data_IF_245774268056
#
_entry.id   IF_245774268056
#
_cell.length_a   1.000
_cell.length_b   1.000
_cell.length_c   1.000
_cell.angle_alpha   90.00
_cell.angle_beta   90.00
_cell.angle_gamma   90.00
#
_symmetry.space_group_name_H-M   'P 1'
#
loop_
_entity.id
_entity.type
_entity.pdbx_description
1 polymer ?
#
# COMPACT_ATOMS: atom_id res chain seq x y z
N UNK A 1 -35.29 1.65 -78.52
CA UNK A 1 -33.92 1.96 -79.44
C UNK A 1 -32.94 0.77 -79.10
N UNK A 2 -32.21 0.27 -79.85
CA UNK A 2 -31.26 -1.36 -79.53
C UNK A 2 -29.70 -0.01 -80.76
N UNK A 3 -28.70 -0.62 -79.83
CA UNK A 3 -27.21 -0.46 -79.91
C UNK A 3 -26.61 -0.60 -79.22
N UNK A 4 -25.61 -1.93 -78.73
CA UNK A 4 -25.14 -3.01 -79.25
C UNK A 4 -23.53 -2.17 -79.66
N UNK A 5 -22.50 -2.55 -79.50
CA UNK A 5 -21.38 -3.37 -79.51
C UNK A 5 -20.61 -3.96 -77.93
N UNK A 6 -20.00 -5.03 -77.84
CA UNK A 6 -18.87 -5.40 -78.21
C UNK A 6 -17.34 -4.94 -78.94
N UNK A 7 -16.61 -5.64 -78.68
CA UNK A 7 -15.82 -6.74 -78.16
C UNK A 7 -14.37 -6.47 -77.52
N UNK A 8 -13.37 -7.38 -76.97
CA UNK A 8 -13.58 -8.30 -76.22
C UNK A 8 -12.01 -9.39 -75.72
N UNK A 9 -12.03 -9.88 -75.05
CA UNK A 9 -10.37 -10.14 -74.20
C UNK A 9 -10.03 -10.46 -72.70
N UNK A 10 -10.46 -11.89 -72.27
CA UNK A 10 -9.69 -12.67 -72.47
C UNK A 10 -8.17 -12.85 -71.64
N UNK A 11 -7.85 -13.47 -70.77
CA UNK A 11 -7.31 -14.11 -70.44
C UNK A 11 -7.24 -14.76 -68.50
N UNK A 12 -7.57 -16.01 -68.96
CA UNK A 12 -7.10 -16.75 -67.41
C UNK A 12 -6.05 -16.86 -66.74
N UNK A 13 -6.21 -16.70 -65.20
CA UNK A 13 -5.21 -17.99 -64.27
C UNK A 13 -5.35 -18.13 -63.35
N UNK A 14 -6.14 -19.24 -62.61
CA UNK A 14 -6.82 -19.58 -61.11
C UNK A 14 -4.53 -19.98 -60.83
N UNK A 15 -4.54 -19.94 -59.82
CA UNK A 15 -3.46 -20.16 -59.13
C UNK A 15 -3.14 -20.88 -57.42
N UNK A 16 -3.14 -22.16 -57.67
CA UNK A 16 -3.35 -22.90 -56.21
C UNK A 16 -2.26 -21.75 -55.22
N UNK A 17 -2.92 -22.02 -54.09
CA UNK A 17 -1.78 -21.92 -52.68
C UNK A 17 -1.56 -23.14 -52.46
N UNK A 18 -0.75 -24.30 -52.31
CA UNK A 18 -0.03 -25.37 -51.46
C UNK A 18 0.07 -25.29 -50.37
N UNK A 19 -0.54 -25.75 -49.45
CA UNK A 19 -0.09 -25.66 -48.02
C UNK A 19 1.57 -26.57 -47.86
N UNK A 20 2.31 -25.48 -47.06
CA UNK A 20 3.73 -26.22 -46.95
C UNK A 20 3.98 -26.13 -45.61
N UNK A 21 4.07 -27.39 -44.69
CA UNK A 21 3.78 -27.83 -43.11
C UNK A 21 5.46 -27.81 -43.48
N UNK A 22 5.85 -26.87 -42.53
CA UNK A 22 7.71 -26.68 -42.32
C UNK A 22 7.87 -27.22 -41.12
N UNK A 23 7.87 -28.75 -40.66
CA UNK A 23 8.26 -29.07 -39.41
C UNK A 23 9.40 -29.37 -38.96
N UNK A 24 10.42 -27.41 -38.60
CA UNK A 24 11.10 -27.10 -37.94
C UNK A 24 11.30 -28.07 -36.40
N UNK A 25 11.64 -29.23 -36.26
CA UNK A 25 12.00 -29.35 -35.06
C UNK A 25 13.73 -29.16 -34.80
N UNK A 26 13.73 -27.86 -34.63
CA UNK A 26 14.63 -26.88 -33.85
C UNK A 26 15.27 -27.72 -32.02
N UNK A 27 15.87 -28.63 -32.28
CA UNK A 27 16.58 -29.23 -30.63
C UNK A 27 16.61 -28.10 -30.05
N UNK A 28 16.01 -27.85 -29.33
CA UNK A 28 16.46 -26.85 -28.27
C UNK A 28 17.03 -27.40 -27.51
N UNK A 29 18.43 -27.37 -27.23
CA UNK A 29 19.31 -27.81 -26.41
C UNK A 29 19.71 -26.57 -25.27
N UNK A 30 18.39 -26.02 -24.55
CA UNK A 30 18.10 -25.40 -23.36
C UNK A 30 19.41 -25.52 -22.79
N UNK A 31 20.58 -24.74 -22.90
CA UNK A 31 21.43 -25.01 -21.79
C UNK A 31 20.50 -24.28 -20.59
N UNK A 32 20.21 -25.55 -19.25
CA UNK A 32 19.76 -25.22 -17.87
C UNK A 32 19.98 -23.66 -17.68
N UNK A 33 19.84 -23.03 -17.61
CA UNK A 33 19.56 -22.23 -16.53
C UNK A 33 20.51 -22.62 -15.04
N UNK A 34 21.11 -22.34 -14.31
CA UNK A 34 21.20 -23.17 -13.14
C UNK A 34 20.32 -22.39 -12.46
N UNK A 35 19.53 -23.11 -12.05
CA UNK A 35 18.34 -22.19 -10.52
C UNK A 35 19.66 -21.44 -10.13
N UNK A 36 18.78 -19.96 -9.72
CA UNK A 36 19.47 -19.32 -9.01
C UNK A 36 19.79 -19.33 -7.44
N UNK A 37 21.28 -19.44 -7.49
CA UNK A 37 21.88 -19.98 -6.04
C UNK A 37 20.94 -18.71 -4.85
N UNK A 38 21.31 -18.89 -4.05
CA UNK A 38 20.06 -18.56 -2.91
C UNK A 38 20.70 -16.89 -2.37
N UNK A 39 19.82 -16.35 -2.91
CA UNK A 39 20.26 -15.02 -2.89
C UNK A 39 20.23 -14.50 -1.90
N UNK A 40 21.61 -13.31 -1.68
CA UNK A 40 22.03 -12.99 -0.79
C UNK A 40 20.63 -12.05 -0.28
N UNK A 41 20.31 -11.97 1.51
CA UNK A 41 19.37 -11.08 2.16
C UNK A 41 19.56 -9.46 1.17
N UNK A 42 18.63 -8.33 1.02
CA UNK A 42 19.19 -7.35 0.77
C UNK A 42 18.73 -6.24 1.86
N UNK A 43 18.26 -6.90 2.80
CA UNK A 43 17.94 -6.48 3.99
C UNK A 43 18.70 -6.91 5.15
N UNK A 44 19.29 -6.13 6.36
CA UNK A 44 19.86 -7.25 6.82
C UNK A 44 19.62 -6.46 8.55
N UNK A 45 19.51 -6.98 9.60
CA UNK A 45 19.44 -6.29 10.70
C UNK A 45 21.18 -5.35 11.57
N UNK A 46 20.52 -4.59 11.69
CA UNK A 46 21.99 -3.26 11.84
C UNK A 46 22.33 -2.41 10.40
N UNK A 47 22.22 -2.79 9.48
CA UNK A 47 22.65 -2.46 8.47
C UNK A 47 21.10 -1.76 7.62
N UNK A 48 20.30 -1.29 8.38
CA UNK A 48 18.84 -1.24 7.65
C UNK A 48 19.32 0.47 7.05
N UNK A 49 18.36 0.35 6.01
CA UNK A 49 18.46 1.98 5.25
C UNK A 49 16.64 2.22 4.89
N UNK A 50 16.52 3.36 4.51
CA UNK A 50 15.08 4.00 3.82
C UNK A 50 15.41 4.14 2.19
N UNK A 51 16.93 3.99 1.98
CA UNK A 51 17.33 4.56 0.93
C UNK A 51 17.59 5.97 0.73
N UNK A 52 17.22 6.45 -0.73
CA UNK A 52 17.48 8.30 -0.75
C UNK A 52 16.23 9.40 0.08
N UNK A 53 15.08 8.61 0.83
CA UNK A 53 14.03 9.38 1.46
C UNK A 53 14.18 8.53 3.17
N UNK A 54 13.05 9.05 3.81
CA UNK A 54 12.02 8.46 4.72
C UNK A 54 11.23 8.16 5.28
N UNK A 55 11.09 7.10 5.90
CA UNK A 55 9.91 6.69 6.27
C UNK A 55 8.78 8.17 7.47
N UNK A 56 7.80 8.05 7.73
CA UNK A 56 7.29 8.48 8.90
C UNK A 56 5.59 7.74 8.57
N UNK A 57 5.74 7.02 10.43
CA UNK A 57 3.87 6.36 10.34
C UNK A 57 3.27 6.79 11.15
N UNK A 58 2.30 7.11 11.10
CA UNK A 58 0.74 8.01 11.73
C UNK A 58 -0.22 7.32 12.10
N UNK A 59 -1.15 7.01 13.29
CA UNK A 59 -1.86 6.59 13.77
C UNK A 59 -2.96 7.84 13.46
N UNK A 60 -4.02 7.36 12.64
CA UNK A 60 -5.37 8.52 12.58
C UNK A 60 -6.65 8.37 12.85
N UNK A 61 -6.93 8.97 13.43
CA UNK A 61 -8.27 8.39 13.92
C UNK A 61 -9.36 9.54 13.78
N UNK A 62 -10.43 9.30 12.84
CA UNK A 62 -11.53 10.46 12.64
C UNK A 62 -11.97 11.34 13.90
N UNK A 63 -11.69 12.35 13.97
CA UNK A 63 -12.13 13.63 14.72
C UNK A 63 -13.87 13.36 15.21
N UNK A 64 -14.49 12.69 14.86
CA UNK A 64 -16.06 13.53 14.70
C UNK A 64 -16.60 14.38 14.05
N UNK A 65 -15.90 15.38 14.12
CA UNK A 65 -16.34 16.92 13.80
C UNK A 65 -16.56 16.76 12.45
N UNK A 66 -17.28 17.56 11.51
CA UNK A 66 -17.48 18.08 9.86
C UNK A 66 -16.10 18.74 9.38
N UNK A 67 -15.83 18.23 7.94
CA UNK A 67 -15.02 19.49 7.66
C UNK A 67 -14.87 20.28 7.58
N UNK A 68 -13.90 21.66 7.75
CA UNK A 68 -13.97 23.12 7.17
C UNK A 68 -14.64 23.66 6.13
N UNK A 69 -15.25 24.74 5.94
CA UNK A 69 -15.79 25.27 4.98
C UNK A 69 -14.50 25.40 4.00
N UNK A 70 -13.09 25.32 4.41
CA UNK A 70 -11.88 25.91 3.77
C UNK A 70 -11.49 24.45 2.76
N UNK A 71 -11.39 23.62 3.97
CA UNK A 71 -11.52 22.01 3.48
C UNK A 71 -12.59 21.33 2.39
N UNK A 72 -13.73 21.67 2.29
CA UNK A 72 -14.83 21.82 1.50
C UNK A 72 -14.49 21.84 -0.12
N UNK A 73 -13.58 23.64 0.18
CA UNK A 73 -14.08 24.30 -1.13
C UNK A 73 -12.38 23.88 -1.66
N UNK A 74 -11.25 23.45 -0.76
CA UNK A 74 -10.47 22.83 -1.64
C UNK A 74 -10.64 21.68 -2.25
N UNK A 75 -11.30 20.61 -1.74
CA UNK A 75 -11.78 19.18 -2.05
C UNK A 75 -12.73 19.54 -3.39
N UNK A 76 -13.71 20.53 -3.31
CA UNK A 76 -14.26 20.83 -4.34
C UNK A 76 -13.63 21.34 -5.68
N UNK A 77 -12.66 21.81 -5.42
CA UNK A 77 -11.40 22.31 -6.50
C UNK A 77 -10.58 21.43 -7.18
N UNK A 78 -10.71 20.32 -6.67
CA UNK A 78 -9.59 19.13 -6.71
C UNK A 78 -10.38 18.50 -7.93
N UNK A 79 -11.59 18.32 -8.05
CA UNK A 79 -12.47 17.56 -8.84
C UNK A 79 -13.41 18.06 -9.30
N UNK A 80 -13.20 19.74 -9.47
CA UNK A 80 -14.04 20.28 -10.54
C UNK A 80 -15.56 20.19 -10.37
N UNK A 81 -16.49 19.79 -9.61
CA UNK A 81 -17.50 19.85 -9.37
C UNK A 81 -18.12 20.00 -7.92
N UNK A 82 -19.40 20.29 -7.69
CA UNK A 82 -20.14 20.43 -6.36
C UNK A 82 -20.08 19.07 -5.59
N UNK A 83 -19.75 19.44 -4.54
CA UNK A 83 -19.34 18.04 -3.70
C UNK A 83 -20.40 16.86 -3.30
N UNK A 84 -21.74 17.24 -3.56
CA UNK A 84 -22.50 16.20 -3.88
C UNK A 84 -23.05 15.78 -4.75
N UNK A 85 -21.75 15.31 -5.57
CA UNK A 85 -22.88 14.59 -7.21
C UNK A 85 -21.26 13.40 -7.28
N UNK A 86 -19.80 13.76 -7.00
CA UNK A 86 -19.32 12.66 -6.92
C UNK A 86 -18.05 12.72 -5.94
N UNK A 87 -18.23 13.18 -4.88
CA UNK A 87 -17.70 12.53 -3.50
C UNK A 87 -18.46 10.97 -2.69
N UNK A 88 -17.90 10.43 -2.30
CA UNK A 88 -17.98 8.91 -1.20
C UNK A 88 -17.42 9.49 -0.47
N UNK A 89 -16.29 10.18 0.28
CA UNK A 89 -16.26 10.27 1.54
C UNK A 89 -15.41 11.80 1.68
N UNK A 90 -15.39 12.29 2.95
CA UNK A 90 -14.65 13.42 3.89
C UNK A 90 -15.00 13.16 5.37
N UNK A 91 -13.54 13.34 5.81
CA UNK A 91 -12.52 12.68 6.66
C UNK A 91 -12.06 13.88 7.44
N UNK A 92 -12.29 14.73 8.65
CA UNK A 92 -11.23 15.32 9.45
C UNK A 92 -10.94 13.91 10.19
N UNK A 93 -9.27 13.95 10.72
CA UNK A 93 -9.07 12.79 11.36
C UNK A 93 -7.40 13.80 11.88
N UNK A 94 -7.55 13.32 13.00
CA UNK A 94 -6.23 14.06 13.86
C UNK A 94 -4.99 12.59 13.98
N UNK A 95 -4.07 13.26 13.51
CA UNK A 95 -2.60 12.06 13.75
C UNK A 95 -1.82 11.95 14.75
N UNK A 96 -1.54 10.99 15.43
CA UNK A 96 -0.86 10.69 16.76
C UNK A 96 0.62 9.64 16.49
N UNK A 97 1.45 10.14 17.27
CA UNK A 97 2.57 9.13 17.10
C UNK A 97 2.05 7.59 17.92
N UNK A 98 2.92 7.02 18.21
CA UNK A 98 2.77 5.20 18.96
C UNK A 98 3.86 4.64 19.60
N UNK A 99 3.90 4.21 20.28
CA UNK A 99 4.51 2.64 20.83
C UNK A 99 3.92 1.43 20.20
N UNK A 100 5.02 0.48 19.86
CA UNK A 100 4.46 -0.55 19.43
C UNK A 100 4.97 -1.76 20.45
N UNK A 101 4.56 -3.06 20.70
CA UNK A 101 5.08 -3.76 21.42
C UNK A 101 6.05 -4.47 20.94
N UNK A 102 7.47 -4.79 21.32
CA UNK A 102 8.51 -5.14 20.38
C UNK A 102 8.79 -6.47 19.88
N UNK A 103 7.51 -7.18 20.60
CA UNK A 103 7.73 -9.06 20.33
C UNK A 103 6.59 -8.87 18.84
N UNK A 104 5.60 -8.35 18.98
CA UNK A 104 4.17 -8.39 18.22
C UNK A 104 4.49 -7.10 17.29
N UNK A 105 4.92 -6.17 17.11
CA UNK A 105 4.64 -4.98 16.67
C UNK A 105 2.96 -4.01 16.70
N UNK A 106 2.31 -4.91 17.32
CA UNK A 106 1.17 -4.32 17.55
C UNK A 106 0.86 -2.65 18.98
N UNK A 107 0.33 -1.79 17.96
CA UNK A 107 0.61 -0.43 18.97
C UNK A 107 -0.47 -0.72 20.23
N UNK A 108 1.03 -0.37 21.30
CA UNK A 108 0.62 -0.07 22.71
C UNK A 108 -0.19 0.94 23.12
N UNK A 109 0.46 1.85 22.62
CA UNK A 109 0.00 3.40 23.30
C UNK A 109 -0.10 4.44 22.08
N UNK A 110 -0.90 5.49 22.39
CA UNK A 110 -0.64 6.57 21.17
C UNK A 110 -0.50 8.11 21.97
N UNK A 111 0.53 8.63 21.24
CA UNK A 111 0.02 10.16 21.90
C UNK A 111 -1.23 10.62 22.90
N UNK A 112 -0.49 11.44 23.89
CA UNK A 112 -2.18 11.95 24.65
C UNK A 112 -2.36 13.30 24.11
N UNK A 113 -1.98 13.35 22.97
CA UNK A 113 -2.66 14.88 22.28
C UNK A 113 -1.94 14.62 20.53
N UNK A 114 -2.87 14.89 19.53
CA UNK A 114 -2.54 14.74 18.29
C UNK A 114 -1.20 15.68 18.20
N UNK A 115 -0.46 15.14 16.75
CA UNK A 115 0.52 16.03 16.57
C UNK A 115 0.41 16.70 15.12
N UNK A 116 -0.76 16.47 14.85
CA UNK A 116 -1.48 17.07 13.35
C UNK A 116 -2.74 16.78 13.06
N UNK A 117 -3.02 17.50 12.19
CA UNK A 117 -4.43 17.73 11.17
C UNK A 117 -4.03 16.26 10.15
N UNK A 118 -5.40 15.42 9.45
CA UNK A 118 -5.21 14.94 8.20
C UNK A 118 -6.37 15.12 7.69
N UNK A 119 -6.71 16.02 6.89
CA UNK A 119 -7.83 16.09 5.65
C UNK A 119 -7.60 15.61 4.51
N UNK A 120 -9.03 14.03 4.21
CA UNK A 120 -8.73 13.07 3.21
C UNK A 120 -10.24 13.46 2.86
N UNK A 121 -10.54 13.26 0.98
CA UNK A 121 -11.35 13.55 0.29
C UNK A 121 -11.64 12.69 -0.93
N UNK A 122 -12.74 11.67 -0.74
CA UNK A 122 -12.90 10.71 -1.90
C UNK A 122 -13.30 10.95 -3.11
N UNK A 123 -13.17 10.56 -3.87
CA UNK A 123 -13.62 11.11 -5.49
C UNK A 123 -14.30 9.68 -6.61
N UNK A 124 -15.06 9.90 -7.48
CA UNK A 124 -15.08 8.67 -8.19
C UNK A 124 -14.15 9.13 -8.72
N UNK A 125 -13.16 7.95 -9.01
CA UNK A 125 -12.02 8.09 -10.35
C UNK A 125 -12.21 8.62 -11.81
N UNK A 126 -11.84 9.85 -12.49
CA UNK A 126 -12.17 10.49 -13.40
C UNK A 126 -11.60 9.75 -14.72
N UNK A 127 -10.74 9.23 -15.08
CA UNK A 127 -10.05 7.87 -15.31
C UNK A 127 -10.82 6.83 -15.85
N UNK A 128 -11.59 6.67 -14.71
CA UNK A 128 -12.13 5.32 -15.76
C UNK A 128 -11.23 4.19 -15.12
N UNK A 129 -9.83 4.17 -14.62
CA UNK A 129 -9.20 2.73 -14.02
C UNK A 129 -9.02 2.17 -12.73
N UNK A 130 -9.48 3.36 -12.02
CA UNK A 130 -10.14 2.96 -10.23
C UNK A 130 -11.52 3.73 -9.92
N UNK A 131 -12.12 3.11 -9.18
CA UNK A 131 -13.27 3.35 -8.96
C UNK A 131 -13.63 4.44 -7.30
N UNK A 132 -12.32 4.66 -7.23
CA UNK A 132 -11.70 5.91 -5.99
C UNK A 132 -10.45 6.62 -6.36
N UNK A 133 -10.67 7.50 -6.34
CA UNK A 133 -9.63 8.68 -6.19
C UNK A 133 -9.32 9.35 -5.06
N UNK A 134 -8.33 9.89 -4.04
CA UNK A 134 -8.23 10.72 -3.03
C UNK A 134 -7.63 11.38 -2.85
N UNK A 135 -7.78 12.90 -2.63
CA UNK A 135 -7.14 13.86 -2.45
C UNK A 135 -6.70 14.06 -1.05
N UNK A 136 -5.82 14.60 -0.58
CA UNK A 136 -6.07 14.47 1.01
C UNK A 136 -4.76 16.07 0.77
N UNK A 137 -4.61 16.46 2.71
CA UNK A 137 -3.71 17.28 2.81
C UNK A 137 -3.49 17.07 4.33
N UNK A 138 -1.98 16.66 4.62
CA UNK A 138 -2.00 16.62 6.30
C UNK A 138 -0.55 17.97 6.66
N UNK A 139 -0.88 18.18 7.78
CA UNK A 139 0.22 18.84 8.85
C UNK A 139 1.46 17.86 9.65
N UNK A 140 2.27 17.66 8.67
CA UNK A 140 3.13 16.23 9.74
C UNK A 140 4.45 17.17 10.35
N UNK A 141 4.77 16.69 11.46
CA UNK A 141 6.05 18.07 12.48
C UNK A 141 7.26 17.36 11.25
N UNK A 142 7.77 18.29 11.25
CA UNK A 142 9.41 18.03 10.09
C UNK A 142 8.88 18.01 9.21
N UNK A 143 7.62 17.37 8.45
CA UNK A 143 7.58 17.36 6.89
C UNK A 143 7.06 18.65 6.08
N UNK A 144 5.96 19.32 7.10
CA UNK A 144 5.06 20.44 7.20
C UNK A 144 3.48 19.58 6.54
N UNK A 145 3.14 21.16 6.00
CA UNK A 145 1.71 20.88 5.06
C UNK A 145 2.57 19.95 3.74
N UNK A 146 1.79 18.70 3.92
CA UNK A 146 1.78 18.02 2.51
C UNK A 146 0.73 17.99 1.50
N UNK A 147 0.73 17.90 0.63
CA UNK A 147 -0.84 17.98 -0.62
C UNK A 147 -0.43 16.52 -0.90
N UNK A 148 -1.65 15.41 -1.12
CA UNK A 148 -1.36 14.44 -1.51
C UNK A 148 -2.49 13.44 -2.80
N UNK A 149 -2.08 12.84 -3.42
CA UNK A 149 -3.23 12.82 -4.43
C UNK A 149 -3.24 11.15 -5.23
N UNK A 150 -3.86 10.49 -4.80
CA UNK A 150 -4.00 9.34 -6.24
C UNK A 150 -5.12 8.74 -5.30
N UNK A 151 -4.97 7.41 -6.10
CA UNK A 151 -6.52 6.31 -6.16
C UNK A 151 -6.07 5.35 -5.18
N UNK A 152 -7.23 4.70 -4.53
CA UNK A 152 -7.56 4.11 -3.62
C UNK A 152 -8.17 2.71 -3.89
N UNK A 153 -8.03 1.56 -3.35
CA UNK A 153 -8.43 0.57 -3.19
C UNK A 153 -9.98 0.45 -2.59
N UNK A 154 -10.92 -0.58 -2.29
CA UNK A 154 -12.10 -0.21 -1.04
C UNK A 154 -12.42 -1.88 -1.39
N UNK A 155 -12.54 -2.12 -0.15
CA UNK A 155 -13.31 -4.35 -0.01
C UNK A 155 -14.27 -3.46 1.51
N UNK A 156 -15.47 -4.39 1.08
CA UNK A 156 -16.12 -4.09 2.29
C UNK A 156 -16.08 -5.60 2.62
N UNK A 157 -16.16 -5.46 4.30
CA UNK A 157 -15.62 -6.69 5.15
C UNK A 157 -16.74 -7.97 5.28
N UNK A 158 -16.97 -8.74 4.71
CA UNK A 158 -18.15 -9.54 4.81
C UNK A 158 -19.02 -9.79 6.01
N UNK A 159 -17.53 -9.91 7.35
CA UNK A 159 -18.09 -10.12 8.68
C UNK A 159 -18.60 -8.89 9.11
N UNK A 160 -18.78 -7.46 8.44
CA UNK A 160 -18.67 -6.59 9.61
C UNK A 160 -19.54 -5.59 8.92
N UNK A 161 -20.50 -5.76 8.53
CA UNK A 161 -21.73 -4.91 8.03
C UNK A 161 -21.44 -3.05 7.84
N UNK A 162 -21.38 -2.64 6.99
CA UNK A 162 -20.90 -1.31 6.59
C UNK A 162 -19.37 -0.70 7.03
N UNK A 163 -18.53 -1.39 7.37
CA UNK A 163 -17.22 -1.37 7.07
C UNK A 163 -16.57 -2.00 5.94
N UNK A 164 -15.33 -1.33 5.92
CA UNK A 164 -14.50 -1.61 4.81
C UNK A 164 -12.92 -1.50 5.12
N UNK A 165 -12.28 -2.20 4.17
CA UNK A 165 -10.74 -1.94 4.10
C UNK A 165 -10.50 -0.65 2.88
N UNK A 166 -10.13 0.00 3.37
CA UNK A 166 -9.65 0.85 2.04
C UNK A 166 -8.18 1.42 2.51
N UNK A 167 -6.83 0.71 1.37
CA UNK A 167 -5.95 1.24 1.45
C UNK A 167 -5.54 2.16 -0.36
N UNK A 168 -5.09 3.34 0.08
CA UNK A 168 -4.89 4.58 -0.59
C UNK A 168 -3.51 4.43 -1.15
N UNK A 169 -2.90 4.81 -2.44
CA UNK A 169 -1.51 4.95 -2.95
C UNK A 169 -1.83 6.53 -3.19
N UNK A 170 -0.97 7.60 -2.39
CA UNK A 170 -1.03 8.90 -2.60
C UNK A 170 0.34 9.36 -2.91
N UNK A 171 0.16 10.19 -4.12
CA UNK A 171 1.61 10.87 -4.48
C UNK A 171 1.97 12.23 -3.65
N UNK A 172 2.75 12.16 -2.74
CA UNK A 172 3.14 13.58 -2.36
C UNK A 172 3.88 14.12 -3.09
N UNK A 173 3.73 15.52 -2.75
CA UNK A 173 3.65 16.59 -3.73
C UNK A 173 5.00 17.81 -3.35
N UNK A 174 5.72 18.17 -4.14
CA UNK A 174 6.48 19.33 -2.89
C UNK A 174 6.35 20.22 -2.19
N UNK A 175 6.81 20.45 -1.91
CA UNK A 175 6.58 21.37 -0.85
C UNK A 175 7.19 22.75 -0.22
N UNK A 176 7.07 23.64 0.64
CA UNK A 176 7.68 25.10 0.80
C UNK A 176 9.00 24.29 1.97
N UNK A 177 8.50 23.11 3.00
CA UNK A 177 9.30 22.43 3.79
C UNK A 177 10.42 22.03 3.32
N UNK A 178 10.64 21.84 2.19
CA UNK A 178 11.81 20.93 1.40
C UNK A 178 11.72 19.22 1.39
N UNK A 179 10.34 19.11 1.63
CA UNK A 179 9.80 17.83 1.11
C UNK A 179 10.04 17.67 -0.45
N UNK A 180 10.34 17.26 -1.91
CA UNK A 180 10.62 17.08 -2.96
C UNK A 180 9.63 16.14 -4.03
N UNK A 181 9.26 15.23 -3.38
CA UNK A 181 8.38 14.00 -3.66
C UNK A 181 8.28 12.88 -2.44
N UNK A 182 7.03 12.47 -3.01
CA UNK A 182 7.09 11.20 -1.95
C UNK A 182 5.86 10.15 -2.24
N UNK A 183 5.94 9.31 -1.58
CA UNK A 183 4.38 8.30 -1.91
C UNK A 183 3.47 8.25 0.06
N UNK A 184 2.40 8.56 0.09
CA UNK A 184 1.75 8.13 1.42
C UNK A 184 0.82 7.02 0.82
N UNK A 185 0.77 5.78 2.11
CA UNK A 185 0.12 4.61 2.24
C UNK A 185 -1.20 4.82 3.44
N UNK A 186 -2.53 4.22 3.18
CA UNK A 186 -3.32 4.38 4.07
C UNK A 186 -3.23 2.83 4.03
N UNK A 187 -2.92 2.53 5.66
CA UNK A 187 -4.07 1.31 5.79
C UNK A 187 -5.35 1.14 6.79
N UNK A 188 -6.69 1.74 5.96
CA UNK A 188 -7.79 1.75 7.37
C UNK A 188 -9.04 0.89 7.10
N UNK A 189 -9.57 1.16 8.21
CA UNK A 189 -10.84 0.66 8.50
C UNK A 189 -11.64 1.67 8.35
N UNK A 190 -12.69 1.97 7.00
CA UNK A 190 -13.28 2.83 7.08
C UNK A 190 -14.61 2.53 7.79
N UNK A 191 -15.70 3.56 8.34
CA UNK A 191 -16.89 3.39 8.90
C UNK A 191 -17.80 4.57 8.37
N UNK A 192 -18.11 4.13 6.78
CA UNK A 192 -18.56 5.96 6.21
C UNK A 192 -20.18 6.03 6.70
N UNK A 193 -20.86 4.54 6.97
CA UNK A 193 -22.13 5.00 7.38
C UNK A 193 -22.32 5.47 8.82
N UNK A 194 -20.99 5.43 9.53
CA UNK A 194 -21.05 5.93 10.77
C UNK A 194 -21.69 4.84 11.89
N UNK A 195 -21.26 3.81 11.52
CA UNK A 195 -22.39 2.58 12.38
C UNK A 195 -21.99 2.79 13.75
N UNK A 196 -22.50 2.31 14.88
CA UNK A 196 -22.29 1.75 16.42
C UNK A 196 -20.71 0.99 16.45
N UNK A 197 -20.25 0.86 17.33
CA UNK A 197 -19.14 0.02 17.83
C UNK A 197 -17.46 0.40 17.13
N UNK A 198 -17.65 2.01 17.08
CA UNK A 198 -16.29 2.56 16.89
C UNK A 198 -16.08 3.56 15.38
N UNK A 199 -15.17 4.54 15.48
CA UNK A 199 -14.47 5.73 14.86
C UNK A 199 -14.15 4.86 13.28
N UNK A 200 -14.19 5.62 12.13
CA UNK A 200 -12.48 5.06 11.23
C UNK A 200 -11.53 5.68 11.92
N UNK A 201 -10.58 4.65 11.72
CA UNK A 201 -8.70 4.56 12.15
C UNK A 201 -8.21 3.72 10.73
N UNK A 202 -6.84 4.48 10.66
CA UNK A 202 -5.77 4.34 9.89
C UNK A 202 -4.29 3.96 10.62
N UNK A 203 -3.97 3.82 9.70
CA UNK A 203 -2.22 3.81 9.76
C UNK A 203 -2.16 4.57 8.79
N UNK A 204 -1.21 5.67 8.57
CA UNK A 204 -0.49 6.20 7.55
C UNK A 204 0.75 6.21 7.48
N UNK A 205 1.44 5.63 6.46
CA UNK A 205 2.99 5.52 6.15
C UNK A 205 3.19 6.59 5.14
N UNK A 206 4.29 7.48 5.44
CA UNK A 206 4.74 8.27 4.25
C UNK A 206 6.20 8.07 4.15
N UNK A 207 6.62 7.68 2.57
CA UNK A 207 8.07 7.92 2.35
C UNK A 207 8.01 9.09 1.81
N UNK A 208 9.25 10.23 2.10
CA UNK A 208 9.18 11.15 1.79
C UNK A 208 10.81 11.63 1.00
N UNK A 209 11.07 12.28 -0.01
CA UNK A 209 12.25 13.36 -0.63
C UNK A 209 12.37 13.84 -0.17
N UNK A 210 13.47 14.58 -0.31
CA UNK A 210 13.71 16.07 0.66
C UNK A 210 14.59 15.97 2.00
N UNK A 211 14.75 17.14 2.79
CA UNK A 211 14.72 17.02 3.96
C UNK A 211 13.84 16.89 5.60
N UNK A 212 12.86 18.01 5.28
CA UNK A 212 12.00 18.25 6.03
C UNK A 212 12.18 19.33 6.57
N UNK A 213 12.14 20.30 6.73
CA UNK A 213 12.51 21.49 7.44
C UNK A 213 11.51 22.37 8.45
N UNK A 214 10.36 21.75 8.34
CA UNK A 214 9.14 22.37 9.14
C UNK A 214 9.23 22.32 10.67
N UNK A 215 9.06 23.16 11.48
CA UNK A 215 8.91 23.02 12.77
C UNK A 215 8.91 22.02 13.65
N UNK A 216 9.17 21.31 14.86
CA UNK A 216 8.71 20.14 15.48
C UNK A 216 8.69 20.33 16.74
N UNK A 217 7.51 20.39 17.40
CA UNK A 217 6.70 20.85 18.84
C UNK A 217 7.69 19.34 19.24
N UNK A 218 7.73 20.17 20.76
CA UNK A 218 8.22 18.61 21.82
C UNK A 218 7.04 17.54 21.99
N UNK A 219 8.21 16.44 21.92
CA UNK A 219 7.37 14.99 21.60
C UNK A 219 6.02 15.24 22.67
N UNK A 220 4.83 14.81 22.63
CA UNK A 220 3.67 14.32 23.29
C UNK A 220 3.86 13.40 24.20
N UNK A 221 3.56 14.15 25.69
CA UNK A 221 3.37 12.53 26.51
C UNK A 221 2.85 11.51 25.65
N UNK A 222 2.79 10.02 26.12
CA UNK A 222 2.23 8.96 25.83
C UNK A 222 1.19 9.32 26.76
N UNK A 223 0.15 8.84 25.85
CA UNK A 223 -1.62 8.40 26.49
C UNK A 223 -2.06 7.56 26.18
N UNK A 224 -3.77 7.47 26.31
CA UNK A 224 -4.75 6.25 26.30
C UNK A 224 -4.68 6.35 24.51
N UNK A 225 -4.80 5.19 23.52
CA UNK A 225 -5.44 5.47 22.29
C UNK A 225 -6.49 5.59 22.49
N UNK A 226 -6.49 6.15 21.25
CA UNK A 226 -7.97 6.70 20.87
C UNK A 226 -8.96 5.68 20.40
N UNK A 227 -10.03 5.79 20.40
CA UNK A 227 -11.20 4.03 20.41
C UNK A 227 -11.75 4.44 18.94
N UNK A 228 -11.13 3.30 18.36
CA UNK A 228 -11.45 3.14 16.95
C UNK A 228 -12.44 1.91 17.29
N UNK A 229 -12.67 1.23 18.09
CA UNK A 229 -13.66 -0.03 18.22
C UNK A 229 -12.39 -1.17 18.18
N UNK A 230 -12.86 -2.34 17.72
CA UNK A 230 -12.40 -3.93 17.96
C UNK A 230 -11.21 -3.94 16.71
N UNK A 231 -10.35 -2.88 16.67
CA UNK A 231 -9.60 -3.00 15.21
C UNK A 231 -8.21 -2.76 15.93
N UNK A 232 -7.21 -3.56 16.05
CA UNK A 232 -5.55 -3.28 16.53
C UNK A 232 -4.83 -3.29 15.13
N UNK A 233 -4.19 -2.26 15.27
CA UNK A 233 -2.67 -2.16 13.97
C UNK A 233 -1.52 -2.87 14.82
N UNK A 234 -0.88 -2.78 13.47
CA UNK A 234 0.56 -3.80 13.76
C UNK A 234 1.20 -2.94 12.91
N UNK A 235 2.58 -2.45 13.31
CA UNK A 235 3.13 -1.65 12.01
C UNK A 235 5.36 -2.29 12.07
N UNK A 236 5.44 -3.16 11.47
CA UNK A 236 6.51 -3.60 11.15
C UNK A 236 7.71 -3.35 10.10
N UNK A 237 8.59 -3.71 10.23
CA UNK A 237 9.96 -3.31 9.08
C UNK A 237 10.58 -4.31 8.69
N UNK A 238 10.57 -4.36 7.45
CA UNK A 238 11.28 -5.31 6.49
C UNK A 238 12.68 -6.11 6.69
N UNK A 239 13.19 -7.37 7.11
CA UNK A 239 14.23 -7.67 7.44
C UNK A 239 14.73 -8.97 6.85
N UNK A 240 15.80 -9.00 6.14
CA UNK A 240 16.35 -10.76 6.07
C UNK A 240 15.36 -10.86 4.53
N UNK A 241 15.23 -9.82 3.92
CA UNK A 241 14.27 -9.82 2.58
C UNK A 241 14.99 -10.34 1.53
N UNK A 242 14.22 -11.33 0.64
CA UNK A 242 15.00 -11.86 -0.16
C UNK A 242 13.68 -12.36 -1.73
N UNK A 243 14.31 -12.14 -2.59
CA UNK A 243 13.26 -12.56 -4.32
C UNK A 243 14.03 -13.92 -4.14
N UNK A 244 13.27 -14.55 -4.31
CA UNK A 244 13.23 -16.12 -4.86
C UNK A 244 13.14 -16.10 -6.21
N UNK A 245 13.06 -15.38 -6.89
CA UNK A 245 12.77 -15.41 -9.04
C UNK A 245 11.05 -15.85 -8.39
N UNK A 246 11.19 -15.63 -10.46
CA UNK A 246 9.50 -16.05 -10.67
C UNK A 246 9.33 -17.60 -10.47
N UNK A 247 8.01 -17.81 -10.89
CA UNK A 247 7.89 -19.31 -10.38
C UNK A 247 6.51 -19.17 -11.17
N UNK A 248 6.15 -20.26 -12.12
CA UNK A 248 4.65 -20.33 -12.67
C UNK A 248 3.31 -20.09 -12.13
N UNK A 249 3.44 -20.33 -10.54
CA UNK A 249 2.50 -19.54 -9.42
C UNK A 249 2.40 -18.13 -9.04
N UNK A 250 3.77 -17.36 -9.47
CA UNK A 250 4.78 -16.31 -8.73
C UNK A 250 5.17 -15.33 -9.92
N UNK A 251 4.69 -15.30 -11.33
CA UNK A 251 5.69 -14.80 -12.19
C UNK A 251 5.68 -13.37 -12.42
N UNK A 252 5.60 -12.72 -11.05
CA UNK A 252 6.07 -11.34 -11.09
C UNK A 252 7.05 -11.49 -10.17
N UNK A 253 7.61 -12.77 -9.64
CA UNK A 253 8.60 -12.91 -8.54
C UNK A 253 7.96 -13.48 -7.00
N UNK A 254 8.86 -13.78 -6.24
CA UNK A 254 8.42 -14.21 -4.96
C UNK A 254 9.34 -13.45 -4.29
N UNK A 255 8.65 -12.73 -2.81
CA UNK A 255 9.78 -11.96 -1.63
C UNK A 255 9.34 -12.77 -0.85
N UNK A 256 10.35 -13.73 0.15
CA UNK A 256 10.18 -14.16 1.95
C UNK A 256 11.14 -13.05 2.41
N UNK A 257 10.46 -12.66 3.56
CA UNK A 257 10.57 -11.59 4.71
C UNK A 257 10.73 -12.11 6.02
N UNK A 258 11.55 -11.77 6.88
CA UNK A 258 11.06 -11.72 8.63
C UNK A 258 10.37 -10.33 8.59
N UNK A 259 9.68 -9.69 9.28
CA UNK A 259 8.96 -8.75 10.01
C UNK A 259 9.02 -8.55 11.38
N UNK A 260 9.98 -7.36 11.63
CA UNK A 260 10.66 -7.00 13.23
C UNK A 260 9.82 -5.77 13.84
N UNK A 261 9.58 -5.60 14.65
CA UNK A 261 8.72 -4.01 15.50
C UNK A 261 9.32 -3.16 15.13
N UNK A 262 8.52 -2.13 14.14
CA UNK A 262 8.74 -0.59 13.89
C UNK A 262 8.50 -0.03 15.05
N UNK A 263 9.70 0.78 15.68
CA UNK A 263 9.25 2.25 16.73
C UNK A 263 9.03 3.39 15.70
N UNK A 264 8.41 4.30 16.41
CA UNK A 264 8.68 5.80 15.61
C UNK A 264 9.19 6.58 16.76
N UNK A 265 10.13 8.06 15.91
CA UNK A 265 10.09 8.97 17.00
C UNK A 265 8.93 9.67 17.70
N UNK A 266 8.69 10.09 18.89
CA UNK A 266 7.50 10.63 19.45
C UNK A 266 6.58 11.83 18.39
N UNK A 267 7.95 12.48 18.40
CA UNK A 267 7.61 14.21 18.34
C UNK A 267 7.42 14.35 16.51
N UNK A 268 8.23 13.55 15.61
CA UNK A 268 8.04 13.43 14.28
C UNK A 268 6.81 12.53 13.60
N UNK A 269 7.28 11.08 14.27
CA UNK A 269 6.68 9.77 13.50
C UNK A 269 7.48 9.40 12.41
N UNK A 270 9.04 10.00 12.90
CA UNK A 270 9.98 9.17 11.78
C UNK A 270 10.05 8.07 11.96
N UNK A 271 10.35 6.58 11.18
CA UNK A 271 10.68 5.59 11.39
C UNK A 271 11.81 5.22 11.67
N UNK A 272 12.10 4.45 12.98
CA UNK A 272 12.87 4.04 13.22
C UNK A 272 13.69 3.30 12.29
N UNK A 273 15.01 3.15 12.38
CA UNK A 273 16.15 1.92 11.40
C UNK A 273 16.79 1.20 11.81
N UNK A 274 16.31 1.59 13.42
CA UNK A 274 16.72 0.11 14.34
C UNK A 274 14.92 -0.60 14.86
N UNK A 275 14.39 -1.58 14.15
CA UNK A 275 13.55 -1.79 14.68
C UNK A 275 13.89 -3.59 15.93
N UNK A 276 12.99 -3.49 16.60
CA UNK A 276 12.97 -4.84 17.38
C UNK A 276 14.13 -5.92 17.08
N UNK A 277 14.80 -6.74 17.71
CA UNK A 277 15.71 -7.64 17.65
C UNK A 277 14.93 -9.19 17.64
N UNK A 278 13.30 -8.97 17.96
CA UNK A 278 12.37 -10.35 17.82
C UNK A 278 11.85 -9.94 16.13
N UNK A 279 11.41 -10.90 15.93
CA UNK A 279 10.62 -11.81 14.77
C UNK A 279 9.51 -11.49 15.22
N UNK A 280 8.68 -10.38 14.86
CA UNK A 280 7.30 -10.47 15.40
C UNK A 280 6.33 -10.96 14.31
N UNK A 281 6.90 -11.39 12.52
CA UNK A 281 6.05 -12.27 11.72
C UNK A 281 7.13 -12.82 10.59
N UNK A 282 6.93 -13.72 10.14
CA UNK A 282 7.47 -14.16 8.49
C UNK A 282 6.78 -14.24 7.04
N UNK A 283 6.88 -13.31 6.70
CA UNK A 283 5.74 -13.20 5.55
C UNK A 283 6.44 -13.70 3.95
N UNK A 284 5.46 -14.32 3.06
CA UNK A 284 5.97 -14.44 2.07
C UNK A 284 4.83 -13.80 0.80
N UNK A 285 5.22 -13.32 -0.43
CA UNK A 285 4.44 -12.63 -1.42
C UNK A 285 4.35 -13.13 -2.45
N UNK A 286 3.95 -13.13 -3.05
CA UNK A 286 3.73 -13.78 -4.37
C UNK A 286 3.16 -13.30 -5.45
N UNK A 287 4.12 -12.43 -6.44
CA UNK A 287 3.01 -11.22 -7.37
C UNK A 287 2.99 -12.12 -8.81
N UNK A 288 2.10 -11.45 -9.32
CA UNK A 288 1.92 -11.44 -10.51
C UNK A 288 2.11 -10.74 -11.64
N UNK A 289 2.44 -11.21 -12.88
CA UNK A 289 3.04 -10.24 -13.73
C UNK A 289 2.93 -8.76 -13.78
N UNK A 290 4.04 -8.11 -14.00
CA UNK A 290 3.77 -6.45 -13.83
C UNK A 290 3.34 -6.01 -15.00
N UNK A 291 2.00 -5.67 -15.15
CA UNK A 291 1.15 -4.61 -15.70
C UNK A 291 1.45 -3.62 -15.20
N UNK A 292 2.38 -2.18 -15.42
CA UNK A 292 2.59 -0.85 -15.39
C UNK A 292 0.95 -0.57 -15.63
N UNK A 293 0.56 0.07 -13.89
CA UNK A 293 1.59 0.36 -12.90
C UNK A 293 0.92 -0.13 -11.92
N UNK A 294 0.10 -1.62 -12.17
CA UNK A 294 -0.74 -1.99 -11.09
C UNK A 294 -0.61 -3.74 -11.66
N UNK A 295 -0.29 -4.30 -10.69
CA UNK A 295 -0.52 -5.93 -10.47
C UNK A 295 -1.10 -6.52 -9.55
N UNK A 296 -1.64 -8.00 -9.39
CA UNK A 296 -2.33 -8.50 -8.49
C UNK A 296 -0.98 -8.87 -7.33
N UNK A 297 -1.38 -8.98 -6.54
CA UNK A 297 -0.01 -10.22 -5.48
C UNK A 297 -0.89 -10.92 -4.45
N UNK A 298 -0.57 -11.97 -3.63
CA UNK A 298 -0.72 -12.54 -2.77
C UNK A 298 0.10 -13.38 -1.65
N UNK A 299 -0.36 -12.88 -0.52
CA UNK A 299 0.42 -12.57 1.10
C UNK A 299 0.15 -14.17 1.67
N UNK A 300 1.17 -14.89 2.02
CA UNK A 300 1.10 -15.35 3.00
C UNK A 300 1.88 -14.91 4.33
N UNK A 301 1.49 -14.45 5.51
CA UNK A 301 1.95 -14.12 7.14
C UNK A 301 1.64 -14.91 8.06
N UNK A 302 2.62 -15.25 8.82
CA UNK A 302 2.29 -15.95 9.84
C UNK A 302 2.93 -14.66 11.08
N UNK A 303 2.06 -14.38 11.97
CA UNK A 303 2.51 -13.81 12.99
C UNK A 303 2.55 -14.36 14.08
N UNK A 304 3.81 -14.22 14.82
CA UNK A 304 4.51 -15.47 15.99
C UNK A 304 3.82 -15.34 17.42
N UNK A 305 3.59 -13.34 17.96
CA UNK A 305 4.20 -13.56 19.04
C UNK A 305 2.18 -12.49 19.26
N UNK A 306 1.48 -12.62 18.23
CA UNK A 306 0.22 -11.76 18.64
C UNK A 306 -0.54 -11.37 19.90
N UNK A 307 -1.03 -11.14 20.89
CA UNK A 307 -2.02 -11.29 22.17
C UNK A 307 -2.94 -12.74 21.38
N UNK A 308 -3.15 -13.63 21.92
CA UNK A 308 -4.06 -14.76 21.52
C UNK A 308 -3.52 -15.81 20.86
N UNK A 309 -1.56 -15.69 20.83
CA UNK A 309 -0.98 -17.01 19.89
C UNK A 309 -0.90 -16.71 18.65
N UNK A 310 0.45 -17.45 17.76
CA UNK A 310 0.52 -17.30 16.75
C UNK A 310 -0.76 -16.98 15.24
N UNK A 311 -0.75 -16.43 14.54
CA UNK A 311 -1.31 -16.53 13.18
C UNK A 311 -0.81 -16.56 12.34
N UNK A 312 -1.50 -17.55 11.41
CA UNK A 312 -1.20 -18.05 9.63
C UNK A 312 -2.25 -17.08 9.34
N UNK A 313 -2.03 -15.99 8.47
CA UNK A 313 -3.50 -15.73 7.43
C UNK A 313 -2.70 -15.44 5.80
N UNK A 314 -3.52 -15.76 4.74
CA UNK A 314 -3.36 -15.35 3.42
C UNK A 314 -4.15 -14.21 2.88
N UNK A 315 -3.43 -13.59 2.56
CA UNK A 315 -4.37 -12.26 1.80
C UNK A 315 -4.00 -12.27 0.42
N UNK A 316 -4.83 -11.50 -0.36
CA UNK A 316 -4.88 -10.76 -1.61
C UNK A 316 -4.85 -9.58 -2.21
N UNK A 317 -4.89 -8.67 -3.16
CA UNK A 317 -4.67 -7.82 -3.58
C UNK A 317 -3.96 -7.16 -4.75
N UNK A 318 -3.54 -5.89 -4.37
CA UNK A 318 -3.34 -5.26 -5.83
C UNK A 318 -1.74 -4.65 -5.08
N UNK A 319 -0.75 -4.47 -6.08
CA UNK A 319 0.18 -3.75 -5.72
C UNK A 319 0.77 -2.64 -6.45
N UNK A 320 0.87 -1.36 -6.36
CA UNK A 320 1.12 -0.15 -7.62
C UNK A 320 2.74 -0.08 -7.10
N UNK A 321 3.31 0.22 -8.31
CA UNK A 321 4.64 0.81 -8.46
C UNK A 321 4.46 2.56 -9.16
N UNK A 322 5.43 3.10 -8.31
CA UNK A 322 4.94 4.56 -8.65
C UNK A 322 6.78 4.95 -8.47
N UNK A 323 7.10 5.69 -10.15
CA UNK A 323 8.76 5.97 -10.16
C UNK A 323 8.73 7.32 -9.10
N UNK A 324 9.86 8.07 -8.63
CA UNK A 324 9.36 9.43 -8.15
C UNK A 324 11.11 10.16 -8.39
N UNK A 325 11.06 11.19 -8.15
CA UNK A 325 12.32 11.97 -9.29
C UNK A 325 13.73 11.75 -8.66
N UNK A 326 14.83 11.67 -9.58
CA UNK A 326 15.79 11.11 -8.74
C UNK A 326 16.19 10.07 -8.50
N UNK A 327 15.50 9.05 -8.59
CA UNK A 327 15.73 8.05 -8.07
C UNK A 327 15.66 6.86 -9.30
N UNK A 328 16.53 5.39 -9.18
CA UNK A 328 16.54 4.11 -9.91
C UNK A 328 15.57 3.86 -9.82
N UNK A 329 15.47 3.16 -8.38
CA UNK A 329 14.14 2.27 -7.83
C UNK A 329 13.00 2.68 -7.95
N UNK A 330 11.59 2.05 -7.74
CA UNK A 330 10.29 2.17 -7.64
C UNK A 330 9.79 2.24 -6.50
N UNK A 331 8.87 3.24 -6.15
CA UNK A 331 8.25 3.37 -5.05
C UNK A 331 7.25 1.95 -5.15
N UNK A 332 6.81 0.99 -4.68
CA UNK A 332 6.45 -0.28 -4.45
C UNK A 332 5.31 0.02 -2.97
N UNK A 333 3.97 0.23 -3.28
CA UNK A 333 2.69 -0.29 -2.56
C UNK A 333 1.82 -0.88 -2.61
N UNK A 334 1.65 -1.96 -1.76
CA UNK A 334 0.84 -3.00 -1.77
C UNK A 334 -0.53 -2.67 -0.87
N UNK A 335 -1.78 -3.13 -1.24
CA UNK A 335 -2.86 -3.20 -0.37
C UNK A 335 -3.06 -4.39 -0.55
N UNK A 336 -3.44 -5.42 0.63
CA UNK A 336 -4.20 -6.73 0.42
C UNK A 336 -4.85 -7.26 1.61
N UNK A 337 -5.70 -7.46 1.23
CA UNK A 337 -7.15 -7.63 2.30
C UNK A 337 -6.88 -8.91 2.95
N UNK A 338 -7.25 -9.09 4.02
CA UNK A 338 -7.36 -10.43 4.74
C UNK A 338 -9.06 -11.03 4.98
N UNK A 339 -9.23 -12.27 5.07
CA UNK A 339 -10.38 -12.55 4.84
C UNK A 339 -10.65 -12.60 6.20
N UNK A 340 -12.17 -12.55 7.10
CA UNK A 340 -12.31 -13.21 8.02
C UNK A 340 -11.88 -14.62 8.84
N UNK A 341 -11.53 -14.41 9.93
CA UNK A 341 -10.84 -15.61 10.38
C UNK A 341 -12.09 -16.10 11.61
N UNK A 342 -13.07 -16.58 11.91
CA UNK A 342 -14.38 -16.29 13.07
C UNK A 342 -13.20 -17.60 14.04
N UNK A 343 -12.90 -18.66 13.85
CA UNK A 343 -11.97 -19.53 14.91
C UNK A 343 -11.18 -18.70 15.42
N UNK A 344 -10.59 -17.01 15.26
CA UNK A 344 -9.89 -16.46 16.17
C UNK A 344 -10.46 -15.28 16.42
N UNK A 345 -11.94 -15.22 16.31
CA UNK A 345 -12.46 -13.85 16.14
C UNK A 345 -12.18 -12.58 15.43
N UNK A 346 -11.86 -13.48 13.98
CA UNK A 346 -11.62 -11.65 13.07
C UNK A 346 -12.45 -11.91 12.45
N UNK A 347 -13.33 -10.77 11.61
CA UNK A 347 -13.78 -10.28 10.96
C UNK A 347 -13.25 -9.91 9.84
N UNK A 348 -11.85 -9.97 9.73
CA UNK A 348 -11.29 -8.99 8.49
C UNK A 348 -9.90 -8.33 8.88
N UNK A 349 -9.60 -7.92 8.17
CA UNK A 349 -8.48 -7.14 8.22
C UNK A 349 -7.45 -6.64 6.86
N UNK A 350 -6.27 -6.06 7.06
CA UNK A 350 -5.44 -5.51 5.54
C UNK A 350 -4.24 -5.61 6.59
N UNK A 351 -3.31 -5.91 5.29
CA UNK A 351 -1.88 -5.20 5.01
C UNK A 351 -1.14 -4.81 4.35
N UNK A 352 -0.77 -3.69 4.29
CA UNK A 352 -0.38 -2.86 3.67
C UNK A 352 1.34 -2.23 3.58
N UNK A 353 2.14 -2.62 2.05
CA UNK A 353 3.49 -2.59 2.25
C UNK A 353 3.87 -1.19 1.89
N UNK A 354 4.59 -0.53 1.99
CA UNK A 354 5.52 0.84 1.52
C UNK A 354 6.92 0.33 1.43
N UNK A 355 7.48 0.96 0.44
CA UNK A 355 9.26 0.25 0.28
C UNK A 355 9.50 0.52 -1.39
N UNK A 356 11.16 0.68 -1.35
CA UNK A 356 11.51 0.59 -2.83
C UNK A 356 11.64 -0.40 -3.36
N UNK A 357 11.55 -0.75 -4.36
CA UNK A 357 12.12 -1.90 -5.11
C UNK A 357 12.90 -1.61 -6.49
N UNK A 358 13.78 -2.48 -6.78
CA UNK A 358 14.71 -2.20 -8.32
C UNK A 358 13.28 -2.49 -9.15
N UNK A 359 13.28 -1.29 -9.99
CA UNK A 359 12.73 -1.39 -11.38
C UNK A 359 12.94 -2.74 -12.01
N UNK A 360 11.47 -3.33 -12.32
CA UNK A 360 11.38 -4.59 -13.14
C UNK A 360 11.31 -5.78 -12.42
N UNK A 361 11.93 -5.50 -10.96
CA UNK A 361 12.19 -6.46 -10.31
C UNK A 361 10.64 -6.63 -9.25
N UNK A 362 9.43 -6.99 -8.89
CA UNK A 362 8.65 -6.62 -8.04
C UNK A 362 8.57 -7.46 -6.56
N UNK A 363 9.50 -8.08 -6.54
CA UNK A 363 10.02 -9.16 -5.58
C UNK A 363 11.73 -9.08 -5.05
N UNK A 364 12.13 -7.99 -5.56
CA UNK A 364 13.57 -7.77 -5.55
C UNK A 364 12.65 -6.26 -3.80
N UNK A 365 13.99 -5.59 -3.58
CA UNK A 365 13.61 -4.93 -2.22
C UNK A 365 15.32 -4.08 -2.30
N UNK A 366 15.02 -3.21 -2.31
CA UNK A 366 15.85 -2.00 -2.51
C UNK A 366 16.02 -1.09 -1.47
N UNK A 367 15.10 -1.26 -0.35
CA UNK A 367 15.22 -0.54 0.87
C UNK A 367 14.29 -1.49 2.17
N UNK A 368 14.41 -1.01 3.24
CA UNK A 368 13.60 -1.95 4.43
C UNK A 368 12.49 -0.89 4.49
N UNK A 369 11.41 -2.02 3.36
CA UNK A 369 9.87 -1.72 3.82
C UNK A 369 9.23 -1.70 4.76
N UNK A 370 8.23 -0.65 5.06
CA UNK A 370 6.92 -1.15 6.33
C UNK A 370 6.32 -0.92 5.96
N UNK A 371 5.84 -2.48 6.54
CA UNK A 371 4.83 -3.23 6.54
C UNK A 371 3.69 -2.84 7.67
N UNK A 372 2.45 -2.14 7.44
CA UNK A 372 0.96 -2.41 8.35
C UNK A 372 0.24 -3.33 8.15
N UNK A 373 -0.71 -3.71 9.04
CA UNK A 373 -1.46 -4.77 9.70
C UNK A 373 -2.60 -3.71 10.66
N UNK A 374 -3.75 -4.23 9.89
CA UNK A 374 -5.28 -3.87 10.69
C UNK A 374 -5.65 -5.02 10.85
N UNK A 375 -6.28 -5.35 11.77
CA UNK A 375 -6.98 -6.93 12.43
C UNK A 375 -8.38 -6.59 12.91
N UNK A 376 -9.31 -6.93 12.37
CA UNK A 376 -10.85 -6.59 12.78
C UNK A 376 -11.20 -7.55 13.68
N UNK A 377 -11.42 -7.24 14.64
CA UNK A 377 -11.95 -8.35 16.17
C UNK A 377 -11.04 -8.17 17.04
N UNK A 378 -11.32 -8.77 18.24
CA UNK A 378 -10.71 -8.69 19.41
C UNK A 378 -9.55 -9.47 19.16
N UNK A 379 -8.01 -8.74 19.58
CA UNK A 379 -6.71 -9.46 19.74
C UNK A 379 -6.84 -9.82 20.98
N UNK A 380 -7.56 -10.58 21.67
CA UNK A 380 -7.32 -10.79 23.06
C UNK A 380 -6.92 -12.38 23.30
N UNK A 381 -5.82 -12.53 23.81
CA UNK A 381 -5.29 -13.66 24.59
C UNK A 381 -6.39 -14.26 24.97
N UNK A 382 -6.92 -15.46 25.53
CA UNK A 382 -7.98 -16.06 26.48
C UNK A 382 -8.11 -15.47 27.49
#
# INVERSE_FOLDING_TARGET
MHSRSSRSGLLRRAGLVAAAAVTAVASFTGTASADPGPVAPSTLLGSISDGPGQFHVFRTVDSGNRPTAEDTARCNAQYGVPAQYLLVERLDARMYTFQSDPASGVLTAETARNVGPIYVCDGLGLDGTQILDQWGTLDAPGLGRLDMRGPCGFELYPGSPGRGAVDCVLRIQPNASGVSAGVATSNSVANPLRLPGGRTGSVWTLYSLGEGTAPVDSAPPAGIPQPTGPIAYNVTREVNSRSVGSSPSCAGGERTTELHAASVDPATGAASTSPSEITAATARVCYSPTAQPEFGAALTVTYDNLPGGPLTVEGRGQCRQNSLPGIADVQQSCGLTLPPNPARGLAGGQVTINGLVPAGDPAGSANSAIWTTSLLGPISGK
#
